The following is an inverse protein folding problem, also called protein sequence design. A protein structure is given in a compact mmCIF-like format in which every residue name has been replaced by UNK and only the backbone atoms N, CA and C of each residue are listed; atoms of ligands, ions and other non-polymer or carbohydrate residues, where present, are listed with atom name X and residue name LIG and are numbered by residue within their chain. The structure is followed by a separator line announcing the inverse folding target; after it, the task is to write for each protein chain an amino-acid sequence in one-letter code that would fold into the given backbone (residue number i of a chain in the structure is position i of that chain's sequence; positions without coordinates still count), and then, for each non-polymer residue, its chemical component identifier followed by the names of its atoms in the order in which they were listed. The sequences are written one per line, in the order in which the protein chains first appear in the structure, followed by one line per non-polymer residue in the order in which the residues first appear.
data_IF_383919224108
#
_entry.id   IF_383919224108
#
_cell.length_a   1.000
_cell.length_b   1.000
_cell.length_c   1.000
_cell.angle_alpha   90.00
_cell.angle_beta   90.00
_cell.angle_gamma   90.00
#
_symmetry.space_group_name_H-M   'P 1'
#
loop_
_entity.id
_entity.type
_entity.pdbx_description
1 polymer ?
#
# COMPACT_ATOMS: atom_id res chain seq x y z
N UNK A 1 13.40 42.23 -22.52
CA UNK A 1 14.41 42.19 -21.37
C UNK A 1 14.05 41.25 -19.94
N UNK A 2 13.64 40.08 -20.37
CA UNK A 2 13.38 39.20 -19.39
C UNK A 2 14.92 38.15 -19.45
N UNK A 3 15.24 38.20 -18.32
CA UNK A 3 16.70 37.58 -18.20
C UNK A 3 16.45 36.50 -17.00
N UNK A 4 15.93 35.48 -17.24
CA UNK A 4 16.33 34.23 -15.84
C UNK A 4 17.25 34.28 -14.68
N UNK A 5 16.38 33.76 -14.08
CA UNK A 5 17.01 33.53 -12.87
C UNK A 5 16.67 31.79 -12.72
N UNK A 6 17.87 31.19 -13.11
CA UNK A 6 18.34 30.04 -12.92
C UNK A 6 18.82 29.44 -11.67
N UNK A 7 17.72 28.89 -10.32
CA UNK A 7 18.39 28.91 -9.35
C UNK A 7 19.42 27.57 -9.21
N UNK A 8 20.54 27.68 -8.90
CA UNK A 8 21.91 26.50 -8.47
C UNK A 8 21.04 25.98 -7.80
N UNK A 9 20.42 25.20 -7.69
CA UNK A 9 20.27 23.78 -6.54
C UNK A 9 21.89 23.20 -6.62
N UNK A 10 22.33 23.50 -5.94
CA UNK A 10 23.80 22.76 -5.69
C UNK A 10 23.48 21.14 -5.29
N UNK A 11 24.32 20.46 -6.44
CA UNK A 11 24.23 19.16 -5.71
C UNK A 11 25.22 18.37 -4.72
N UNK A 12 24.23 18.80 -3.73
CA UNK A 12 24.61 18.50 -2.28
C UNK A 12 24.75 16.70 -2.57
N UNK A 13 25.54 16.06 -2.93
CA UNK A 13 25.81 14.66 -2.38
C UNK A 13 25.06 14.16 -1.71
N UNK A 14 23.95 13.31 -1.64
CA UNK A 14 23.16 12.68 -0.32
C UNK A 14 24.43 11.76 -0.13
N UNK A 15 24.43 11.43 1.43
CA UNK A 15 25.56 10.78 1.85
C UNK A 15 25.09 8.88 1.54
N UNK A 16 26.30 8.85 0.89
CA UNK A 16 26.12 7.55 0.63
C UNK A 16 25.62 6.44 1.70
N UNK A 17 24.56 5.87 2.07
CA UNK A 17 24.11 5.18 3.45
C UNK A 17 24.99 4.42 4.51
N UNK A 18 25.80 3.92 3.57
CA UNK A 18 26.95 2.61 3.98
C UNK A 18 27.71 2.73 4.79
N UNK A 19 28.22 3.86 4.95
CA UNK A 19 29.58 4.29 5.88
C UNK A 19 28.70 4.73 7.43
N UNK A 20 27.95 5.18 7.75
CA UNK A 20 27.62 6.09 8.61
C UNK A 20 26.34 5.88 9.72
N UNK A 21 27.36 5.15 10.96
CA UNK A 21 27.24 4.56 11.86
C UNK A 21 26.16 5.89 12.92
N UNK A 22 25.10 5.07 13.08
CA UNK A 22 23.57 5.87 13.68
C UNK A 22 23.46 5.59 14.96
N UNK A 23 24.78 5.28 15.78
CA UNK A 23 25.09 5.34 17.09
C UNK A 23 24.16 6.06 18.42
N UNK A 24 24.36 7.64 17.41
CA UNK A 24 24.42 8.93 17.91
C UNK A 24 22.66 9.34 18.15
N UNK A 25 21.56 9.91 18.46
CA UNK A 25 20.79 10.80 18.52
C UNK A 25 21.20 11.92 17.37
N UNK A 26 22.09 12.69 17.47
CA UNK A 26 22.48 13.55 16.01
C UNK A 26 22.57 12.35 14.58
N UNK A 27 23.07 11.30 14.78
CA UNK A 27 22.93 10.57 13.46
C UNK A 27 21.43 9.70 12.88
N UNK A 28 20.83 9.81 14.26
CA UNK A 28 20.03 9.05 13.95
C UNK A 28 18.90 10.19 13.26
N UNK A 29 18.89 11.78 13.89
CA UNK A 29 17.79 12.97 13.25
C UNK A 29 18.32 12.85 12.13
N UNK A 30 19.62 13.08 11.94
CA UNK A 30 20.09 13.32 10.38
C UNK A 30 19.89 12.44 9.58
N UNK A 31 19.27 10.76 9.94
CA UNK A 31 18.71 9.59 9.11
C UNK A 31 17.43 10.13 8.57
N UNK A 32 16.70 10.29 9.61
CA UNK A 32 15.25 10.70 9.78
C UNK A 32 14.90 12.23 9.24
N UNK A 33 15.42 13.33 8.94
CA UNK A 33 15.10 14.19 8.46
C UNK A 33 15.67 14.15 6.89
N UNK A 34 16.82 13.09 6.56
CA UNK A 34 16.63 12.97 5.28
C UNK A 34 16.19 12.38 4.49
N UNK A 35 15.35 11.25 5.29
CA UNK A 35 14.24 10.34 4.77
C UNK A 35 13.12 11.58 4.63
N UNK A 36 12.50 12.30 5.49
CA UNK A 36 11.49 12.68 5.42
C UNK A 36 11.36 13.68 3.76
N UNK A 37 12.89 14.47 4.26
CA UNK A 37 13.16 15.17 3.10
C UNK A 37 13.07 14.56 1.52
N UNK A 38 13.60 13.47 1.55
CA UNK A 38 13.43 12.57 0.56
C UNK A 38 11.82 11.64 -0.13
N UNK A 39 11.59 11.32 0.93
CA UNK A 39 10.07 11.16 1.20
C UNK A 39 8.78 12.30 0.50
N UNK A 40 9.42 13.34 1.51
CA UNK A 40 8.21 14.65 0.27
C UNK A 40 9.15 15.50 -0.98
N UNK A 41 10.05 15.26 -1.08
CA UNK A 41 10.28 15.40 -2.67
C UNK A 41 10.23 14.07 -3.77
N UNK A 42 9.96 13.04 -3.47
CA UNK A 42 9.93 11.83 -4.17
C UNK A 42 8.39 12.06 -4.89
N UNK A 43 8.65 11.77 -6.58
CA UNK A 43 7.51 12.47 -7.74
C UNK A 43 6.50 11.02 -8.03
N UNK A 44 7.15 9.59 -7.19
CA UNK A 44 6.27 8.44 -7.20
C UNK A 44 6.73 7.25 -6.17
N UNK A 45 6.13 7.01 -6.00
CA UNK A 45 5.98 5.47 -4.97
C UNK A 45 7.30 4.66 -5.35
N UNK A 46 7.37 4.48 -6.40
CA UNK A 46 8.53 3.61 -7.24
C UNK A 46 10.04 4.61 -6.34
N UNK A 47 10.50 5.73 -6.73
CA UNK A 47 11.25 6.82 -6.48
C UNK A 47 11.40 6.59 -4.93
N UNK A 48 10.48 6.62 -4.05
CA UNK A 48 10.43 6.29 -2.19
C UNK A 48 11.19 4.74 -2.49
N UNK A 49 10.18 4.10 -2.41
CA UNK A 49 10.44 2.51 -1.86
C UNK A 49 12.15 2.01 -2.44
N UNK A 50 12.24 2.52 -3.77
CA UNK A 50 13.60 1.99 -3.92
C UNK A 50 14.44 2.83 -3.91
N UNK A 51 14.69 3.66 -3.18
CA UNK A 51 15.69 4.62 -1.95
C UNK A 51 16.11 3.77 -1.15
N UNK A 52 17.71 4.02 -1.53
CA UNK A 52 18.42 3.67 0.35
C UNK A 52 17.84 4.22 1.42
N UNK A 53 17.62 5.43 1.24
CA UNK A 53 16.88 5.39 2.64
C UNK A 53 15.38 5.19 2.95
N UNK A 54 15.25 4.60 2.15
CA UNK A 54 13.29 3.31 2.64
C UNK A 54 13.76 2.70 3.85
N UNK A 55 12.83 3.29 4.97
CA UNK A 55 12.89 2.59 6.56
C UNK A 55 13.04 0.91 6.16
N UNK A 56 12.50 0.38 5.39
CA UNK A 56 12.31 -0.63 4.74
C UNK A 56 13.65 -1.69 4.97
N UNK A 57 14.76 -0.56 4.03
CA UNK A 57 16.20 -1.13 3.52
C UNK A 57 16.57 -1.25 4.90
N UNK A 58 16.69 -0.16 5.52
CA UNK A 58 17.52 0.23 6.60
C UNK A 58 17.04 -0.36 7.27
N UNK A 59 16.27 -0.88 8.15
CA UNK A 59 15.82 -2.00 9.23
C UNK A 59 16.69 -3.47 8.86
N UNK A 60 17.00 -4.03 8.07
CA UNK A 60 18.15 -4.79 7.67
C UNK A 60 20.09 -4.94 7.88
N UNK A 61 19.90 -3.00 8.42
CA UNK A 61 21.10 -2.42 7.92
C UNK A 61 21.40 -2.32 9.53
N UNK A 62 20.46 -1.87 10.75
CA UNK A 62 21.06 -1.50 11.64
C UNK A 62 20.69 -2.47 12.69
N UNK A 63 21.69 -2.48 13.70
CA UNK A 63 21.48 -3.02 15.19
C UNK A 63 20.81 -2.32 15.80
N UNK A 64 20.92 -3.28 17.19
CA UNK A 64 19.35 -2.74 18.20
C UNK A 64 19.65 -1.45 18.81
N UNK A 65 21.15 -0.62 18.64
CA UNK A 65 21.48 0.55 19.65
C UNK A 65 21.40 1.32 18.92
N UNK A 66 21.45 1.20 17.00
CA UNK A 66 21.23 2.16 16.08
C UNK A 66 19.30 2.10 16.20
N UNK A 67 18.90 1.17 16.23
CA UNK A 67 17.52 1.17 16.33
C UNK A 67 16.88 2.25 17.30
N UNK A 68 17.49 1.63 18.79
CA UNK A 68 16.99 2.19 20.02
C UNK A 68 17.37 3.61 19.81
N UNK A 69 18.41 4.07 19.07
CA UNK A 69 18.67 5.23 18.58
C UNK A 69 17.61 6.06 17.78
N UNK A 70 17.22 5.46 16.74
CA UNK A 70 16.25 6.12 15.77
C UNK A 70 14.95 5.99 16.47
N UNK A 71 14.80 5.19 17.38
CA UNK A 71 13.42 5.39 18.36
C UNK A 71 13.31 6.50 19.27
N UNK A 72 14.13 6.56 19.36
CA UNK A 72 14.12 7.95 20.35
C UNK A 72 14.24 8.83 19.86
N UNK A 73 14.79 9.07 18.81
CA UNK A 73 14.94 10.69 17.98
C UNK A 73 13.53 10.76 17.56
N UNK A 74 12.79 9.59 16.86
CA UNK A 74 11.58 10.14 16.35
C UNK A 74 10.30 10.47 16.94
N UNK A 75 10.33 10.47 18.41
CA UNK A 75 9.65 10.91 19.28
C UNK A 75 9.52 12.68 19.72
N UNK A 76 10.47 13.36 18.96
CA UNK A 76 10.80 14.81 18.36
C UNK A 76 9.67 15.15 17.25
N UNK A 77 9.44 14.21 16.31
CA UNK A 77 8.61 14.47 15.13
C UNK A 77 7.30 14.17 15.01
N UNK A 78 6.21 15.10 14.53
CA UNK A 78 4.59 14.70 14.71
C UNK A 78 4.37 12.88 13.97
N UNK A 79 3.42 12.55 14.46
CA UNK A 79 2.91 11.19 14.51
C UNK A 79 3.23 10.87 13.41
N UNK A 80 2.12 11.29 12.32
CA UNK A 80 2.18 11.37 10.71
C UNK A 80 3.37 11.48 10.37
N UNK A 81 4.85 11.75 10.60
CA UNK A 81 5.88 11.78 10.13
C UNK A 81 6.74 10.69 10.32
N UNK A 82 6.37 10.31 11.99
CA UNK A 82 6.74 8.84 12.10
C UNK A 82 6.56 7.75 11.76
N UNK A 83 4.82 7.64 11.22
CA UNK A 83 4.35 6.13 10.89
C UNK A 83 5.71 5.95 9.38
N UNK A 84 6.17 6.86 8.46
CA UNK A 84 7.13 6.62 7.81
C UNK A 84 7.89 5.38 7.89
N UNK A 85 8.88 5.46 9.20
CA UNK A 85 9.15 4.48 9.84
C UNK A 85 8.78 3.22 10.61
N UNK A 86 7.21 2.91 10.32
CA UNK A 86 6.79 1.81 11.04
C UNK A 86 7.43 0.36 10.37
N UNK A 87 7.95 0.22 9.08
CA UNK A 87 8.50 -1.01 8.70
C UNK A 87 9.73 -1.27 9.73
N UNK A 88 10.64 0.07 9.80
CA UNK A 88 11.61 -0.10 10.36
C UNK A 88 11.75 -0.49 12.04
N UNK A 89 10.59 -0.50 12.68
CA UNK A 89 9.64 0.14 14.09
C UNK A 89 9.00 -1.31 14.09
N UNK A 90 9.01 -2.28 13.56
CA UNK A 90 7.85 -3.34 13.75
C UNK A 90 8.91 -4.84 13.26
N UNK A 91 9.91 -4.05 12.82
CA UNK A 91 11.26 -5.40 12.49
C UNK A 91 10.47 -6.26 13.48
N UNK A 92 11.54 -7.50 13.44
CA UNK A 92 11.53 -8.85 14.58
C UNK A 92 12.33 -8.08 15.46
N UNK A 93 14.00 -7.06 15.22
CA UNK A 93 14.55 -6.84 15.92
C UNK A 93 13.75 -5.27 16.82
N UNK A 94 13.33 -5.31 16.39
CA UNK A 94 12.56 -3.63 17.26
C UNK A 94 11.59 -4.45 18.36
N UNK A 95 10.79 -5.30 18.24
CA UNK A 95 9.99 -5.91 19.03
C UNK A 95 10.53 -6.20 20.15
N UNK A 96 12.20 -6.27 20.43
CA UNK A 96 13.29 -6.42 21.83
C UNK A 96 13.19 -5.32 22.73
N UNK A 97 12.71 -4.00 21.69
CA UNK A 97 13.73 -2.70 22.13
C UNK A 97 12.62 -2.07 22.65
N UNK A 98 12.13 -1.31 23.93
CA UNK A 98 11.00 -0.66 24.87
C UNK A 98 10.89 0.43 23.86
N UNK A 99 12.02 1.49 23.75
CA UNK A 99 11.92 2.43 22.98
C UNK A 99 10.80 2.76 21.64
N UNK A 100 11.14 1.35 20.83
CA UNK A 100 10.60 1.15 19.43
C UNK A 100 9.14 0.40 19.92
N UNK A 101 9.12 -0.34 20.94
CA UNK A 101 7.57 -0.54 21.69
C UNK A 101 6.53 0.85 21.91
N UNK A 102 6.99 1.32 22.55
CA UNK A 102 6.51 2.46 22.93
C UNK A 102 5.93 3.43 22.11
N UNK A 103 6.75 3.79 21.18
CA UNK A 103 6.54 4.51 19.73
C UNK A 103 6.18 4.11 18.90
N UNK A 104 5.85 2.73 18.91
CA UNK A 104 4.36 2.15 17.52
C UNK A 104 3.43 2.33 18.50
N UNK A 105 3.67 1.40 19.73
CA UNK A 105 2.09 1.81 20.50
C UNK A 105 1.28 2.90 20.26
N UNK A 106 2.29 4.26 20.46
CA UNK A 106 1.72 5.85 20.71
C UNK A 106 1.33 5.97 19.01
N UNK A 107 2.00 5.27 17.83
CA UNK A 107 1.48 5.75 16.34
C UNK A 107 0.56 4.81 16.36
N UNK A 108 -0.04 3.66 16.46
CA UNK A 108 -0.77 2.49 16.94
C UNK A 108 -2.53 4.07 16.96
N UNK A 109 -2.38 4.20 18.62
CA UNK A 109 -3.38 4.96 18.75
C UNK A 109 -3.44 6.30 18.21
N UNK A 110 -2.68 6.91 17.87
CA UNK A 110 -3.33 8.11 17.03
C UNK A 110 -4.08 7.59 15.88
N UNK A 111 -3.45 6.71 15.18
CA UNK A 111 -4.60 6.65 13.91
C UNK A 111 -6.09 5.87 14.28
N UNK A 112 -5.85 5.56 15.24
CA UNK A 112 -7.34 4.52 16.07
C UNK A 112 -8.29 5.70 16.14
N UNK A 113 -7.43 6.84 16.76
CA UNK A 113 -8.49 8.36 17.44
C UNK A 113 -8.19 9.16 16.47
N UNK A 114 -7.68 9.41 15.33
CA UNK A 114 -7.72 10.25 14.12
C UNK A 114 -8.85 9.27 13.21
N UNK A 115 -9.02 8.22 13.17
CA UNK A 115 -10.03 7.39 12.19
C UNK A 115 -11.61 7.65 13.00
N UNK A 116 -11.01 7.27 14.44
CA UNK A 116 -12.43 7.82 15.20
C UNK A 116 -12.86 9.23 15.49
N UNK A 117 -11.88 10.24 14.88
CA UNK A 117 -12.77 11.56 14.96
C UNK A 117 -12.96 12.10 13.48
N UNK A 118 -12.09 11.47 12.25
CA UNK A 118 -12.94 11.51 10.64
C UNK A 118 -13.97 10.44 10.98
N UNK A 119 -14.51 9.36 11.29
CA UNK A 119 -16.00 8.62 11.40
C UNK A 119 -16.76 9.59 11.80
N UNK A 120 -16.37 10.44 13.33
CA UNK A 120 -17.31 11.18 14.02
C UNK A 120 -18.12 12.49 13.31
N UNK A 121 -17.88 12.42 12.32
CA UNK A 121 -17.88 14.07 11.12
C UNK A 121 -18.82 13.84 10.41
N UNK A 122 -18.62 12.26 10.00
CA UNK A 122 -19.41 11.81 8.60
C UNK A 122 -20.45 11.24 9.05
N UNK A 123 -20.83 10.10 9.50
CA UNK A 123 -21.16 9.62 10.18
C UNK A 123 -22.99 10.02 10.83
N UNK A 124 -23.79 8.73 10.53
CA UNK A 124 -25.24 8.85 11.16
C UNK A 124 -25.64 7.86 11.96
N UNK A 125 -26.44 7.87 13.02
CA UNK A 125 -26.19 6.95 14.50
C UNK A 125 -26.32 5.58 14.00
N UNK A 126 -26.40 4.91 12.90
CA UNK A 126 -25.92 3.47 12.46
C UNK A 126 -25.15 3.62 11.12
N UNK A 127 -24.29 2.42 11.33
CA UNK A 127 -23.42 2.53 10.58
C UNK A 127 -23.98 1.98 9.00
N UNK A 128 -23.56 2.61 8.11
CA UNK A 128 -24.33 2.12 6.64
C UNK A 128 -23.51 0.71 6.12
N UNK A 129 -24.16 -0.23 5.30
CA UNK A 129 -24.59 -1.52 4.73
C UNK A 129 -24.58 -1.54 3.19
N UNK A 130 -22.80 -1.35 2.94
CA UNK A 130 -22.88 -1.19 1.52
C UNK A 130 -22.48 -2.44 0.75
N UNK A 131 -23.27 -3.48 0.53
CA UNK A 131 -22.67 -4.86 -0.11
C UNK A 131 -22.07 -4.87 -1.40
N UNK A 132 -21.42 -4.74 -1.39
CA UNK A 132 -20.15 -5.36 -3.16
C UNK A 132 -21.06 -5.61 -4.19
N UNK A 133 -20.98 -5.31 -5.29
CA UNK A 133 -21.38 -6.14 -6.50
C UNK A 133 -20.27 -6.81 -6.73
N UNK A 134 -20.66 -8.09 -7.40
CA UNK A 134 -18.95 -9.10 -8.37
C UNK A 134 -19.87 -8.88 -9.33
N UNK A 135 -18.70 -7.81 -10.22
CA UNK A 135 -18.12 -8.17 -11.71
C UNK A 135 -17.35 -9.26 -12.11
N UNK A 136 -17.81 -10.11 -13.15
CA UNK A 136 -17.03 -11.43 -13.70
C UNK A 136 -16.08 -10.51 -14.99
N UNK A 137 -14.83 -11.41 -14.75
CA UNK A 137 -13.95 -10.90 -15.50
C UNK A 137 -13.46 -12.32 -16.09
N UNK A 138 -13.44 -12.22 -17.37
CA UNK A 138 -12.68 -13.38 -18.63
C UNK A 138 -11.23 -13.04 -18.67
N UNK A 139 -10.61 -14.35 -17.80
CA UNK A 139 -9.15 -13.95 -17.63
C UNK A 139 -8.63 -14.05 -19.11
N UNK A 140 -9.44 -14.85 -20.17
CA UNK A 140 -8.80 -15.36 -21.76
C UNK A 140 -8.34 -14.19 -22.47
N UNK A 141 -7.41 -14.58 -22.64
CA UNK A 141 -6.20 -13.64 -23.50
C UNK A 141 -5.84 -11.97 -22.77
N UNK A 142 -5.85 -12.70 -21.15
CA UNK A 142 -5.51 -11.85 -20.26
C UNK A 142 -6.10 -10.74 -20.18
N UNK A 143 -5.56 -9.11 -20.70
CA UNK A 143 -6.21 -8.12 -20.58
C UNK A 143 -5.20 -7.17 -19.64
N UNK A 144 -5.91 -5.78 -20.14
CA UNK A 144 -5.12 -4.34 -19.53
C UNK A 144 -6.63 -3.38 -18.98
N UNK A 145 -6.39 -3.86 -17.76
CA UNK A 145 -7.62 -3.06 -17.00
C UNK A 145 -7.28 -1.94 -16.27
N UNK A 146 -7.49 -0.59 -16.36
CA UNK A 146 -7.26 0.98 -15.59
C UNK A 146 -8.64 1.27 -15.01
N UNK A 147 -10.05 1.02 -15.65
CA UNK A 147 -11.14 1.41 -14.97
C UNK A 147 -12.22 -0.26 -15.39
N UNK A 148 -11.59 -0.83 -15.72
CA UNK A 148 -12.29 -2.32 -16.07
C UNK A 148 -14.32 -2.09 -16.59
N UNK A 149 -14.41 -1.19 -17.45
CA UNK A 149 -15.66 -0.77 -17.32
C UNK A 149 -16.48 -0.63 -16.66
N UNK A 150 -16.57 -0.13 -15.64
CA UNK A 150 -17.04 0.19 -14.38
C UNK A 150 -17.55 1.86 -14.96
N UNK A 151 -19.41 1.42 -14.40
CA UNK A 151 -20.24 2.78 -15.05
C UNK A 151 -19.51 3.88 -14.01
N UNK A 152 -20.18 5.16 -14.48
CA UNK A 152 -20.42 6.41 -13.37
C UNK A 152 -20.98 5.83 -11.80
N UNK A 153 -20.45 5.94 -10.87
CA UNK A 153 -20.58 6.04 -9.66
C UNK A 153 -19.76 4.14 -8.91
N UNK A 154 -19.27 3.42 -9.91
CA UNK A 154 -19.05 1.66 -9.52
C UNK A 154 -17.60 2.32 -9.61
N UNK A 155 -17.19 1.78 -8.37
CA UNK A 155 -15.51 1.65 -7.75
C UNK A 155 -15.25 0.39 -7.52
N UNK A 156 -14.40 0.50 -7.54
CA UNK A 156 -13.27 -0.75 -7.47
C UNK A 156 -12.09 -0.91 -5.84
N UNK A 157 -12.31 -0.77 -5.21
CA UNK A 157 -11.41 -1.08 -4.01
C UNK A 157 -10.32 -1.90 -3.76
N UNK A 158 -8.96 -1.55 -4.32
CA UNK A 158 -7.46 -2.24 -4.43
C UNK A 158 -7.03 -2.02 -3.41
N UNK A 159 -6.09 -3.40 -2.96
CA UNK A 159 -5.42 -3.00 -1.70
C UNK A 159 -4.11 -3.74 -1.88
N UNK A 160 -2.84 -3.27 -2.10
CA UNK A 160 -1.56 -3.50 -2.69
C UNK A 160 -0.92 -3.85 -1.38
N UNK A 161 0.27 -4.59 -1.60
CA UNK A 161 1.77 -5.30 -1.03
C UNK A 161 1.36 -5.86 0.50
N UNK A 162 0.24 -6.48 0.88
CA UNK A 162 -0.26 -7.43 1.64
C UNK A 162 0.18 -8.79 1.57
N UNK A 163 -0.01 -9.15 2.60
CA UNK A 163 -0.49 -9.24 3.81
C UNK A 163 0.16 -8.94 4.71
N UNK A 164 0.02 -7.86 5.72
CA UNK A 164 0.72 -7.48 6.86
C UNK A 164 -0.31 -7.95 8.43
N UNK A 165 0.85 -8.02 9.18
CA UNK A 165 0.45 -8.85 10.17
C UNK A 165 -0.87 -8.51 11.34
N UNK A 166 -0.93 -6.90 11.11
CA UNK A 166 -1.41 -5.85 12.45
C UNK A 166 -2.91 -5.12 11.33
N UNK A 167 -2.75 -4.47 10.18
CA UNK A 167 -3.21 -3.44 9.22
C UNK A 167 -3.98 -4.15 8.55
N UNK A 168 -4.16 -5.52 8.29
CA UNK A 168 -4.77 -6.24 6.91
C UNK A 168 -5.66 -6.84 8.03
N UNK A 169 -5.53 -7.53 9.13
CA UNK A 169 -6.90 -7.90 9.48
C UNK A 169 -8.08 -7.08 10.85
N UNK A 170 -7.19 -5.80 10.72
CA UNK A 170 -8.08 -4.50 10.85
C UNK A 170 -9.07 -4.23 9.66
N UNK A 171 -8.50 -4.37 8.59
CA UNK A 171 -9.43 -3.91 7.23
C UNK A 171 -10.12 -5.01 7.42
N UNK A 172 -9.83 -5.92 7.43
CA UNK A 172 -11.08 -7.00 7.29
C UNK A 172 -11.83 -6.70 7.96
N UNK A 173 -11.76 -6.54 9.33
CA UNK A 173 -12.84 -6.14 10.52
C UNK A 173 -13.69 -4.97 9.51
N UNK A 174 -13.12 -4.02 9.21
CA UNK A 174 -13.58 -2.71 8.59
C UNK A 174 -14.59 -3.08 7.58
N UNK A 175 -13.92 -3.60 6.75
CA UNK A 175 -14.60 -4.08 5.52
C UNK A 175 -16.09 -5.09 5.81
N UNK A 176 -15.71 -5.88 7.03
CA UNK A 176 -16.49 -6.54 6.97
C UNK A 176 -17.97 -5.99 7.69
N UNK A 177 -17.65 -5.29 8.88
CA UNK A 177 -18.78 -4.29 9.50
C UNK A 177 -19.52 -3.44 8.53
N UNK A 178 -19.25 -2.94 6.96
CA UNK A 178 -19.51 -2.19 6.09
C UNK A 178 -19.95 -3.30 4.68
N UNK A 179 -20.16 -4.61 5.21
CA UNK A 179 -20.41 -5.55 4.22
C UNK A 179 -19.64 -5.46 2.41
N UNK A 180 -18.28 -4.87 2.57
CA UNK A 180 -17.73 -4.31 1.39
C UNK A 180 -17.12 -5.72 0.80
N UNK A 181 -16.75 -6.18 -0.08
CA UNK A 181 -15.98 -6.96 -0.58
C UNK A 181 -15.11 -6.12 -1.70
N UNK A 182 -13.55 -6.36 -1.78
CA UNK A 182 -12.28 -5.77 -2.10
C UNK A 182 -11.36 -6.73 -2.84
N UNK A 183 -10.40 -6.24 -3.64
CA UNK A 183 -9.70 -6.77 -3.99
C UNK A 183 -7.97 -6.74 -3.75
N UNK A 184 -7.57 -8.05 -3.39
CA UNK A 184 -6.27 -7.47 -2.66
C UNK A 184 -4.71 -7.95 -3.79
N UNK A 185 -4.42 -7.50 -3.90
CA UNK A 185 -2.24 -7.37 -4.57
C UNK A 185 -1.79 -8.26 -3.84
N UNK A 186 -1.66 -9.32 -3.29
CA UNK A 186 -0.71 -9.73 -2.34
C UNK A 186 0.95 -10.12 -3.35
N UNK A 187 1.63 -9.58 -2.45
CA UNK A 187 3.36 -10.14 -2.46
C UNK A 187 3.36 -11.19 -2.26
N UNK A 188 3.94 -12.39 -2.64
CA UNK A 188 4.37 -13.56 -2.81
C UNK A 188 5.22 -13.67 -1.65
N UNK A 189 6.36 -13.35 -0.82
CA UNK A 189 7.12 -13.38 0.19
C UNK A 189 6.03 -12.89 1.52
N UNK A 190 5.20 -11.81 1.32
CA UNK A 190 4.38 -11.13 2.45
C UNK A 190 3.45 -12.31 2.60
N UNK A 191 2.49 -12.87 1.63
CA UNK A 191 1.65 -14.25 1.63
C UNK A 191 2.55 -15.61 2.59
N UNK A 192 4.02 -15.57 1.79
CA UNK A 192 4.29 -17.20 2.66
C UNK A 192 4.67 -16.69 4.13
N UNK A 193 5.00 -15.53 4.33
CA UNK A 193 5.45 -15.17 5.64
C UNK A 193 4.01 -14.99 6.31
N UNK A 194 2.88 -15.28 6.01
CA UNK A 194 1.39 -15.10 6.74
C UNK A 194 0.46 -15.62 6.25
N UNK A 195 0.34 -16.86 6.00
CA UNK A 195 -0.55 -17.72 4.94
C UNK A 195 -1.87 -17.49 5.49
N UNK A 196 -1.99 -17.37 7.06
CA UNK A 196 -3.14 -17.69 7.53
C UNK A 196 -4.76 -16.21 7.18
N UNK A 197 -3.44 -15.47 7.10
CA UNK A 197 -4.01 -13.68 6.90
C UNK A 197 -4.12 -14.16 5.61
N UNK A 198 -3.53 -14.71 4.43
CA UNK A 198 -4.39 -14.37 2.87
C UNK A 198 -5.06 -15.86 3.12
N UNK A 199 -5.10 -16.67 3.61
CA UNK A 199 -6.62 -17.56 3.64
C UNK A 199 -7.98 -17.26 4.55
N UNK A 200 -7.35 -16.05 5.39
CA UNK A 200 -8.87 -15.35 6.14
C UNK A 200 -9.22 -14.36 5.38
N UNK A 201 -8.61 -13.37 4.19
CA UNK A 201 -8.59 -12.86 3.55
C UNK A 201 -9.52 -13.28 2.36
N UNK A 202 -9.45 -14.54 1.96
CA UNK A 202 -10.32 -15.06 0.92
C UNK A 202 -11.37 -15.45 1.50
N UNK A 203 -11.49 -16.23 2.97
CA UNK A 203 -12.65 -16.84 3.64
C UNK A 203 -13.37 -15.88 3.58
N UNK A 204 -13.12 -14.82 4.23
CA UNK A 204 -13.85 -13.27 4.20
C UNK A 204 -14.39 -12.99 2.98
N UNK A 205 -14.06 -13.38 1.89
CA UNK A 205 -15.28 -12.74 0.88
C UNK A 205 -14.19 -12.22 -0.52
N UNK A 206 -12.65 -12.07 0.02
CA UNK A 206 -12.18 -10.64 -0.94
C UNK A 206 -11.59 -11.53 -1.86
N UNK A 207 -10.88 -10.95 -2.89
CA UNK A 207 -10.60 -11.99 -3.61
C UNK A 207 -8.79 -11.29 -3.65
N UNK A 208 -8.52 -12.31 -3.95
CA UNK A 208 -7.04 -12.51 -4.20
C UNK A 208 -6.22 -12.23 -5.50
N UNK A 209 -5.28 -10.93 -5.63
CA UNK A 209 -4.73 -11.78 -7.25
C UNK A 209 -3.18 -11.55 -6.62
N UNK A 210 -2.42 -11.75 -7.39
CA UNK A 210 -0.90 -11.33 -7.53
C UNK A 210 -0.22 -10.15 -7.94
N UNK A 211 0.77 -9.83 -6.69
CA UNK A 211 1.50 -8.64 -7.19
C UNK A 211 2.85 -9.06 -6.81
N UNK A 212 3.04 -9.66 -7.87
CA UNK A 212 4.62 -10.55 -7.91
C UNK A 212 5.16 -11.28 -6.69
N UNK A 213 5.95 -11.89 -6.58
CA UNK A 213 7.12 -12.63 -5.42
C UNK A 213 7.72 -11.40 -4.46
N UNK A 214 8.71 -10.07 -4.60
CA UNK A 214 9.17 -9.40 -4.04
C UNK A 214 9.23 -8.20 -3.81
N UNK A 215 8.23 -7.62 -5.05
CA UNK A 215 8.40 -6.43 -5.07
C UNK A 215 9.17 -5.38 -5.81
N UNK A 216 9.60 -6.42 -6.40
CA UNK A 216 10.89 -5.67 -7.16
C UNK A 216 10.19 -4.71 -8.49
N UNK A 217 10.98 -3.72 -8.95
CA UNK A 217 10.36 -3.86 -10.46
C UNK A 217 11.01 -4.54 -11.62
N UNK A 218 9.82 -5.20 -12.31
CA UNK A 218 9.92 -6.09 -12.97
C UNK A 218 10.37 -5.26 -14.28
N UNK A 219 9.98 -4.27 -14.62
CA UNK A 219 10.25 -3.34 -15.92
C UNK A 219 11.77 -3.44 -16.13
N UNK A 220 12.62 -3.49 -14.69
CA UNK A 220 13.72 -4.11 -14.97
C UNK A 220 14.54 -5.45 -15.24
N UNK A 221 14.18 -6.14 -15.37
CA UNK A 221 14.39 -7.65 -15.16
C UNK A 221 14.44 -8.15 -16.62
N UNK A 222 14.88 -9.06 -17.32
CA UNK A 222 14.43 -9.82 -18.53
C UNK A 222 13.07 -10.57 -18.40
N UNK A 223 12.06 -10.50 -19.34
CA UNK A 223 10.86 -10.86 -19.53
C UNK A 223 10.56 -12.24 -19.01
N UNK A 224 11.80 -13.55 -19.16
CA UNK A 224 11.43 -14.63 -18.25
C UNK A 224 11.70 -14.45 -16.69
N UNK A 225 12.76 -13.73 -16.29
CA UNK A 225 12.85 -13.23 -14.95
C UNK A 225 11.21 -12.88 -14.19
N UNK A 226 10.73 -11.60 -15.20
CA UNK A 226 9.47 -11.38 -14.82
C UNK A 226 8.41 -11.70 -14.19
N UNK A 227 8.24 -13.32 -15.56
CA UNK A 227 7.56 -14.25 -15.63
C UNK A 227 7.38 -15.08 -14.66
N UNK A 228 8.54 -15.39 -14.27
CA UNK A 228 9.21 -16.57 -13.42
C UNK A 228 9.07 -15.72 -11.73
N UNK A 229 8.88 -14.72 -12.19
CA UNK A 229 9.11 -13.91 -10.61
C UNK A 229 7.22 -13.72 -10.58
N UNK A 230 6.34 -13.56 -11.31
CA UNK A 230 4.82 -13.73 -11.25
C UNK A 230 4.64 -15.23 -10.70
N UNK A 231 4.71 -16.27 -11.42
CA UNK A 231 4.42 -17.81 -11.45
C UNK A 231 4.20 -18.23 -10.15
N UNK A 232 5.81 -17.71 -9.58
CA UNK A 232 5.84 -18.08 -8.15
C UNK A 232 5.01 -17.66 -7.10
N UNK A 233 4.51 -16.70 -7.08
CA UNK A 233 3.71 -16.19 -6.39
C UNK A 233 2.33 -17.34 -6.71
N UNK A 234 2.28 -17.08 -7.99
CA UNK A 234 0.85 -17.79 -7.96
C UNK A 234 0.34 -19.42 -7.56
N UNK A 235 2.11 -20.10 -7.89
CA UNK A 235 2.26 -21.32 -7.34
C UNK A 235 2.07 -21.34 -5.81
N UNK A 236 2.63 -20.16 -5.14
CA UNK A 236 2.31 -20.10 -3.63
C UNK A 236 0.88 -19.63 -3.55
N UNK A 237 -0.19 -19.76 -3.93
CA UNK A 237 -1.42 -19.02 -4.07
C UNK A 237 -2.55 -20.30 -4.30
N UNK A 238 -1.85 -21.28 -5.44
CA UNK A 238 -2.40 -22.39 -5.02
C UNK A 238 -2.47 -23.42 -4.12
N UNK A 239 -1.32 -23.18 -3.17
CA UNK A 239 -1.04 -23.95 -2.13
C UNK A 239 -1.60 -23.61 -1.14
N UNK A 240 -1.74 -22.42 -0.76
CA UNK A 240 -2.44 -21.58 0.81
C UNK A 240 -4.24 -21.20 0.13
N UNK A 241 -4.28 -20.99 -0.81
CA UNK A 241 -5.78 -20.48 -1.10
C UNK A 241 -6.53 -21.07 -1.35
N UNK A 242 -8.11 -21.66 -0.94
CA UNK A 242 -8.94 -22.79 -1.57
C UNK A 242 -9.36 -22.73 -3.07
N UNK A 243 -9.16 -21.22 -3.86
CA UNK A 243 -9.13 -20.85 -4.99
C UNK A 243 -8.09 -20.12 -5.27
N UNK A 244 -7.27 -19.85 -6.05
CA UNK A 244 -6.52 -19.07 -6.99
C UNK A 244 -7.09 -18.52 -8.33
N UNK A 245 -7.25 -17.04 -7.84
CA UNK A 245 -7.34 -16.35 -9.29
C UNK A 245 -6.31 -15.52 -9.93
N UNK A 246 -6.22 -15.65 -11.62
CA UNK A 246 -5.05 -14.66 -12.28
C UNK A 246 -5.00 -14.15 -12.42
N UNK A 247 -5.33 -13.30 -11.69
CA UNK A 247 -4.91 -11.48 -11.49
C UNK A 247 -4.15 -10.93 -11.20
N UNK A 248 -3.58 -10.03 -11.96
CA UNK A 248 -1.91 -9.69 -11.55
C UNK A 248 -2.12 -8.26 -11.15
N UNK A 249 -1.12 -7.67 -11.06
CA UNK A 249 -0.48 -6.23 -10.91
C UNK A 249 0.63 -6.21 -10.98
N UNK A 250 1.48 -5.05 -11.80
CA UNK A 250 2.96 -4.88 -11.64
C UNK A 250 3.32 -4.01 -10.72
N UNK A 251 4.00 -4.52 -10.09
CA UNK A 251 4.56 -3.29 -8.57
C UNK A 251 4.40 -1.94 -9.70
N UNK A 252 4.73 -0.99 -8.75
CA UNK A 252 4.78 0.58 -9.01
C UNK A 252 3.94 0.69 -10.40
N UNK A 253 3.23 -0.26 -11.35
CA UNK A 253 2.68 -0.31 -12.40
C UNK A 253 3.57 -0.15 -13.78
N UNK A 254 4.72 -0.47 -13.08
CA UNK A 254 6.09 -0.77 -13.82
C UNK A 254 5.82 -2.17 -15.20
N UNK A 255 6.15 -2.02 -16.32
CA UNK A 255 6.09 -3.41 -16.93
C UNK A 255 6.68 -2.71 -18.42
N UNK A 256 7.16 -3.37 -19.34
CA UNK A 256 7.57 -3.27 -20.79
C UNK A 256 6.44 -4.47 -21.48
N UNK A 257 6.15 -3.77 -22.55
CA UNK A 257 5.33 -4.34 -23.67
C UNK A 257 5.00 -5.76 -23.74
N UNK A 258 6.71 -6.39 -24.37
CA UNK A 258 6.64 -7.64 -24.49
C UNK A 258 6.21 -8.43 -22.84
N UNK A 259 6.56 -7.52 -21.51
CA UNK A 259 5.94 -8.43 -20.36
C UNK A 259 4.56 -8.46 -20.30
N UNK A 260 3.79 -7.92 -20.81
CA UNK A 260 2.30 -7.26 -20.83
C UNK A 260 1.69 -8.31 -21.80
N UNK A 261 2.31 -8.61 -23.14
CA UNK A 261 1.93 -9.94 -24.07
C UNK A 261 2.10 -11.01 -23.62
N UNK A 262 3.25 -11.48 -22.45
CA UNK A 262 3.65 -12.65 -21.73
C UNK A 262 2.05 -12.81 -21.46
N UNK A 263 1.61 -11.89 -20.16
CA UNK A 263 0.51 -11.99 -19.34
C UNK A 263 -0.42 -12.62 -20.23
N UNK A 264 -0.68 -11.86 -21.55
CA UNK A 264 -1.89 -12.25 -22.17
C UNK A 264 -1.87 -13.29 -22.80
N UNK A 265 -0.70 -13.96 -23.01
CA UNK A 265 -0.31 -15.40 -23.82
C UNK A 265 -0.41 -16.70 -22.58
N UNK A 266 -0.34 -15.79 -21.58
CA UNK A 266 -0.49 -16.91 -20.36
C UNK A 266 -2.32 -16.48 -19.40
N UNK A 267 -2.86 -16.47 -19.91
CA UNK A 267 -4.21 -15.43 -19.82
C UNK A 267 -4.17 -15.10 -18.26
N UNK A 268 -3.59 -13.99 -17.98
CA UNK A 268 -3.59 -13.54 -16.77
C UNK A 268 -3.96 -11.74 -16.94
N UNK A 269 -4.55 -11.62 -16.82
CA UNK A 269 -5.02 -9.85 -16.47
C UNK A 269 -4.54 -9.15 -15.59
N UNK A 270 -4.16 -8.41 -16.37
CA UNK A 270 -3.08 -7.17 -15.90
C UNK A 270 -4.06 -6.16 -15.08
N UNK A 271 -4.37 -5.75 -13.98
CA UNK A 271 -4.89 -4.39 -13.67
C UNK A 271 -4.02 -3.39 -12.84
N UNK A 272 -4.46 -2.33 -13.50
CA UNK A 272 -3.98 -0.70 -13.07
C UNK A 272 -4.88 -0.57 -12.38
N UNK A 273 -4.97 0.82 -12.04
CA UNK A 273 -5.84 2.06 -11.49
C UNK A 273 -5.91 3.09 -12.01
N UNK A 274 -7.11 3.61 -12.03
CA UNK A 274 -7.66 4.78 -12.26
C UNK A 274 -7.48 5.85 -11.45
N UNK A 275 -7.43 5.53 -9.92
CA UNK A 275 -7.63 6.61 -9.05
C UNK A 275 -5.96 6.19 -7.55
N UNK A 276 -5.14 6.73 -8.02
CA UNK A 276 -4.25 6.86 -7.23
C UNK A 276 -4.36 7.87 -5.72
N UNK A 277 -4.85 7.17 -4.60
CA UNK A 277 -5.22 8.10 -3.56
C UNK A 277 -3.51 8.43 -2.96
N UNK A 278 -2.78 8.18 -3.42
CA UNK A 278 -1.33 8.25 -3.06
C UNK A 278 -1.09 8.09 -1.73
N UNK A 279 -1.60 7.17 -0.75
CA UNK A 279 -1.86 6.54 0.47
C UNK A 279 0.09 6.35 1.15
N UNK A 280 0.58 6.28 0.42
CA UNK A 280 2.09 6.22 0.33
C UNK A 280 2.68 7.48 1.04
N UNK A 281 2.37 8.68 0.28
CA UNK A 281 2.27 9.85 -0.03
C UNK A 281 2.20 10.66 1.58
N UNK A 282 0.41 10.76 1.80
CA UNK A 282 0.02 11.56 2.54
C UNK A 282 -0.52 10.32 3.99
N UNK A 283 0.31 10.99 4.55
CA UNK A 283 0.56 10.05 6.06
C UNK A 283 -0.76 10.50 6.97
N UNK A 284 -1.07 12.06 7.03
CA UNK A 284 -1.89 12.61 7.89
C UNK A 284 -2.86 11.81 7.18
N UNK A 285 -3.90 11.07 8.35
CA UNK A 285 -5.24 10.77 7.82
C UNK A 285 -6.66 11.70 7.33
N UNK A 286 -6.31 13.15 8.05
CA UNK A 286 -7.10 14.16 7.73
C UNK A 286 -7.14 14.67 6.42
N UNK A 287 -5.73 14.63 5.93
CA UNK A 287 -5.36 15.34 4.26
C UNK A 287 -5.10 14.04 3.68
N UNK A 288 -5.38 12.52 3.73
CA UNK A 288 -5.38 11.46 2.97
C UNK A 288 -6.83 11.35 2.74
N UNK A 289 -8.17 11.52 3.56
CA UNK A 289 -9.38 11.17 3.87
C UNK A 289 -9.73 12.29 2.41
N UNK A 290 -9.73 13.85 2.59
CA UNK A 290 -9.96 14.57 1.63
C UNK A 290 -9.38 14.48 -0.04
N UNK A 291 -8.08 14.17 0.24
CA UNK A 291 -7.47 14.12 -1.02
C UNK A 291 -8.08 12.72 -2.05
N UNK A 292 -7.99 11.21 -0.65
CA UNK A 292 -8.84 10.24 -1.36
C UNK A 292 -10.08 10.57 -2.04
N UNK A 293 -10.97 11.18 -1.48
CA UNK A 293 -12.18 11.65 -1.49
C UNK A 293 -12.62 12.69 -2.51
N UNK A 294 -11.99 13.59 -2.80
CA UNK A 294 -11.33 13.90 -3.70
C UNK A 294 -11.50 13.75 -5.62
N UNK A 295 -9.63 12.53 -5.26
CA UNK A 295 -9.75 12.22 -6.39
C UNK A 295 -10.79 10.93 -7.01
N UNK A 296 -11.67 10.76 -6.04
CA UNK A 296 -12.54 9.42 -6.49
C UNK A 296 -13.61 10.51 -7.29
N UNK A 297 -14.21 11.33 -6.70
CA UNK A 297 -15.13 12.79 -7.02
C UNK A 297 -15.14 13.08 -8.42
N UNK A 298 -13.97 13.55 -8.59
CA UNK A 298 -13.46 13.53 -9.63
C UNK A 298 -13.15 12.82 -10.78
N UNK A 299 -13.13 11.25 -10.70
CA UNK A 299 -13.01 10.71 -11.80
C UNK A 299 -13.88 9.68 -11.92
N UNK A 300 -15.43 9.37 -11.17
CA UNK A 300 -16.64 9.84 -10.68
C UNK A 300 -15.96 8.15 -11.08
N UNK A 301 -15.44 7.22 -11.53
CA UNK A 301 -15.46 5.67 -11.45
C UNK A 301 -14.36 5.22 -11.62
N UNK A 302 -14.06 3.79 -11.46
CA UNK A 302 -12.92 3.09 -11.74
C UNK A 302 -12.12 2.46 -10.49
N UNK A 303 -10.86 2.19 -10.90
CA UNK A 303 -10.16 1.04 -9.60
C UNK A 303 -9.16 2.00 -8.76
N UNK A 304 -9.57 1.99 -7.39
CA UNK A 304 -9.13 2.54 -6.80
C UNK A 304 -7.52 1.91 -5.99
N UNK A 305 -6.79 2.58 -5.74
CA UNK A 305 -5.76 2.07 -5.55
C UNK A 305 -5.08 2.42 -3.75
N UNK A 306 -5.27 1.46 -2.90
CA UNK A 306 -4.56 1.78 -1.36
C UNK A 306 -3.63 0.66 -1.22
N UNK A 307 -3.37 0.99 -0.28
CA UNK A 307 -2.41 -0.19 0.46
C UNK A 307 -2.77 -0.58 1.45
N UNK A 308 -2.92 -1.95 1.85
CA UNK A 308 -3.21 -2.39 3.15
C UNK A 308 -2.04 -2.41 4.33
N UNK A 309 -1.23 -2.09 3.81
CA UNK A 309 0.20 -2.08 4.67
C UNK A 309 0.52 -0.37 5.40
N UNK A 310 -0.37 0.21 4.94
CA UNK A 310 -0.56 1.70 5.42
C UNK A 310 -1.91 1.63 6.73
N UNK A 311 -1.59 2.15 8.02
CA UNK A 311 -1.79 2.34 8.98
C UNK A 311 -3.10 4.00 8.34
N UNK A 312 -2.26 4.60 8.11
CA UNK A 312 -3.39 5.73 7.34
C UNK A 312 -4.53 5.35 6.46
N UNK A 313 -4.43 4.15 5.78
CA UNK A 313 -5.48 3.92 5.10
C UNK A 313 -6.22 2.95 5.78
N UNK A 314 -5.89 2.23 6.76
CA UNK A 314 -6.99 1.69 7.45
C UNK A 314 -7.82 2.53 8.58
N UNK A 315 -7.10 3.87 9.04
CA UNK A 315 -7.50 4.83 9.92
C UNK A 315 -8.89 5.64 9.27
N UNK A 316 -8.59 6.29 8.00
CA UNK A 316 -9.80 6.52 6.95
C UNK A 316 -10.81 5.66 6.76
N UNK A 317 -10.42 4.72 6.53
CA UNK A 317 -11.60 3.52 5.79
C UNK A 317 -13.01 3.40 5.96
N UNK A 318 -13.43 3.78 7.02
CA UNK A 318 -14.64 3.88 7.77
C UNK A 318 -15.53 4.89 7.63
N UNK A 319 -14.54 6.35 7.33
CA UNK A 319 -15.31 7.57 7.05
C UNK A 319 -15.51 7.87 5.49
N UNK A 320 -14.29 7.09 4.85
CA UNK A 320 -14.63 7.02 3.12
C UNK A 320 -15.59 6.44 3.09
N UNK A 321 -15.74 4.94 3.67
CA UNK A 321 -16.92 4.62 3.29
C UNK A 321 -18.36 4.92 3.35
N UNK A 322 -18.41 5.77 4.41
CA UNK A 322 -19.77 6.18 4.87
C UNK A 322 -19.87 6.80 4.02
N UNK A 323 -18.62 7.72 3.53
CA UNK A 323 -18.59 9.72 2.65
C UNK A 323 -18.90 8.92 1.05
N UNK A 324 -18.53 7.41 0.60
CA UNK A 324 -18.61 7.36 -0.63
C UNK A 324 -20.06 6.97 -0.58
N UNK A 325 -20.76 6.22 -0.13
CA UNK A 325 -22.26 5.49 0.12
C UNK A 325 -23.16 7.12 -0.16
N UNK A 326 -23.10 7.89 1.14
CA UNK A 326 -23.46 9.15 1.05
C UNK A 326 -23.49 10.06 -0.61
N UNK A 327 -22.61 9.61 -1.15
CA UNK A 327 -22.35 10.09 -2.57
C UNK A 327 -22.91 9.54 -3.54
N UNK A 328 -23.40 8.14 -3.15
CA UNK A 328 -24.48 6.88 -4.25
C UNK A 328 -22.64 6.25 -4.45
N UNK A 329 -21.98 6.00 -4.32
CA UNK A 329 -20.85 5.51 -5.44
C UNK A 329 -21.24 4.04 -4.68
N UNK A 330 -20.75 3.06 -5.34
CA UNK A 330 -21.47 1.70 -5.29
C UNK A 330 -19.46 0.92 -5.25
N UNK A 331 -19.17 -0.03 -4.44
CA UNK A 331 -18.41 -0.76 -4.72
C UNK A 331 -18.63 -2.12 -5.36
N UNK A 332 -18.10 -2.45 -6.63
CA UNK A 332 -17.53 -3.83 -6.86
C UNK A 332 -16.14 -4.60 -6.46
N UNK A 333 -16.63 -5.99 -6.71
CA UNK A 333 -15.59 -6.65 -6.37
C UNK A 333 -15.25 -7.45 -7.71
N UNK A 334 -14.26 -7.13 -8.08
CA UNK A 334 -13.81 -8.40 -10.00
C UNK A 334 -13.61 -9.68 -8.84
N UNK A 335 -14.12 -10.41 -9.81
CA UNK A 335 -14.40 -11.88 -9.61
C UNK A 335 -13.96 -12.68 -11.13
N UNK A 336 -13.03 -13.76 -10.80
CA UNK A 336 -12.73 -14.34 -12.33
C UNK A 336 -14.66 -14.90 -12.39
N UNK A 337 -14.47 -15.24 -14.16
CA UNK A 337 -15.36 -16.35 -14.54
C UNK A 337 -14.80 -17.79 -14.31
N UNK A 338 -15.75 -18.89 -13.73
CA UNK A 338 -15.20 -19.91 -13.26
C UNK A 338 -15.41 -20.50 -14.93
N UNK A 339 -14.60 -21.09 -15.14
CA UNK A 339 -14.53 -22.01 -16.35
C UNK A 339 -15.42 -22.96 -16.41
#
# INVERSE_FOLDING_TARGET
MYSLIIAFISALTLPTFGSQKLYSPITARNYIDSTLLLHQNSNSYRQWKLSELHPEKVAHQVNNYELKSICIALRNYPTFKQVLFFPLITNHEAKTISECHRLRDSIIEFYRSAGAHLLQRVRKETISLIPSQIRKIDPTGGGFYVNADLAQGELNLTFDDGPNATTTPELLAILKDYQVKANFFVVGKNLERLPQIGLATQQAGHIIGNHSWDHKDLSQLSDRAALENVHRTFQLMEIILDESVPFFRFPFGAAKRSQRDLLKENNIPEFFWAIDTLDWKHTDPDYLFNFALEKIRESGKGIVLFHDIQPQTIAIMPALLETLNQDNFQTIVFHPESR
#
